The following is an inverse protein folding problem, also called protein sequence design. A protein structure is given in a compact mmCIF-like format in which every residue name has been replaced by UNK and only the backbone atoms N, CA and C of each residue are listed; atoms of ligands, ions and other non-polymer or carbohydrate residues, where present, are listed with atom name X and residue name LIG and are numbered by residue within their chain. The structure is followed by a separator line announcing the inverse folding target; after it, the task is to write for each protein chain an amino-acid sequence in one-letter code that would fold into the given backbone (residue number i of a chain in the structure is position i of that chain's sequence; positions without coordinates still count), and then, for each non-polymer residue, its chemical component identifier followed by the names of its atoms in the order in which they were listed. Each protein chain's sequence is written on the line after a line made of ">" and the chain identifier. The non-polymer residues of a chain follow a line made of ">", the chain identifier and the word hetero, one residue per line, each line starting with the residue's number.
data_IF_380576402729
#
_entry.id   IF_380576402729
#
_cell.length_a   1.000
_cell.length_b   1.000
_cell.length_c   1.000
_cell.angle_alpha   90.00
_cell.angle_beta   90.00
_cell.angle_gamma   90.00
#
_symmetry.space_group_name_H-M   'P 1'
#
loop_
_entity.id
_entity.type
_entity.pdbx_description
1 polymer ?
#
# COMPACT_ATOMS: atom_id res chain seq x y z
N UNK A 1 -16.20 14.85 -4.04
CA UNK A 1 -16.68 13.61 -4.43
C UNK A 1 -15.51 12.73 -5.02
N UNK A 2 -14.58 13.26 -5.71
CA UNK A 2 -13.17 13.03 -6.75
C UNK A 2 -12.48 12.24 -5.58
N UNK A 3 -12.26 13.07 -4.22
CA UNK A 3 -11.40 12.16 -3.15
C UNK A 3 -12.03 10.94 -2.79
N UNK A 4 -12.91 10.88 -2.60
CA UNK A 4 -14.04 9.51 -2.47
C UNK A 4 -14.04 8.83 -3.05
N UNK A 5 -13.99 8.94 -4.27
CA UNK A 5 -13.64 7.96 -5.25
C UNK A 5 -12.16 7.50 -5.54
N UNK A 6 -11.15 8.13 -5.78
CA UNK A 6 -9.60 7.82 -5.32
C UNK A 6 -9.38 6.66 -4.47
N UNK A 7 -9.98 6.98 -2.83
CA UNK A 7 -10.17 5.76 -2.03
C UNK A 7 -10.79 4.56 -2.13
N UNK A 8 -11.77 4.72 -2.35
CA UNK A 8 -12.37 3.66 -3.20
C UNK A 8 -11.79 2.83 -4.29
N UNK A 9 -10.88 3.04 -5.11
CA UNK A 9 -10.44 2.95 -5.55
C UNK A 9 -9.41 2.15 -5.13
N UNK A 10 -8.61 2.53 -4.24
CA UNK A 10 -7.25 2.03 -3.69
C UNK A 10 -7.75 0.59 -2.81
N UNK A 11 -8.90 1.45 -1.93
CA UNK A 11 -9.38 0.05 -1.08
C UNK A 11 -9.84 -1.15 -2.32
N UNK A 12 -10.68 -1.01 -3.37
CA UNK A 12 -10.92 -1.90 -3.85
C UNK A 12 -9.31 -2.71 -4.48
N UNK A 13 -8.50 -1.87 -4.97
CA UNK A 13 -7.04 -3.08 -5.06
C UNK A 13 -6.37 -3.66 -4.17
N UNK A 14 -6.39 -2.67 -2.67
CA UNK A 14 -5.74 -3.72 -1.61
C UNK A 14 -6.79 -5.16 -1.69
N UNK A 15 -8.03 -5.05 -1.95
CA UNK A 15 -8.80 -5.73 -1.97
C UNK A 15 -9.03 -7.02 -2.37
N UNK A 16 -8.54 -6.53 -3.78
CA UNK A 16 -8.47 -7.52 -4.79
C UNK A 16 -6.71 -8.01 -4.97
N UNK A 17 -5.94 -7.38 -4.34
CA UNK A 17 -4.75 -7.82 -3.90
C UNK A 17 -4.75 -8.96 -2.93
N UNK A 18 -5.29 -8.84 -1.71
CA UNK A 18 -5.81 -10.27 -0.24
C UNK A 18 -6.38 -11.26 -1.28
N UNK A 19 -7.20 -11.28 -2.07
CA UNK A 19 -7.93 -11.91 -2.94
C UNK A 19 -7.03 -12.90 -3.41
N UNK A 20 -6.10 -12.07 -3.97
CA UNK A 20 -4.92 -12.75 -5.06
C UNK A 20 -4.09 -13.30 -4.19
N UNK A 21 -3.66 -13.23 -2.99
CA UNK A 21 -2.90 -14.11 -2.32
C UNK A 21 -3.20 -15.17 -1.55
N UNK A 22 -4.70 -15.53 -1.88
CA UNK A 22 -5.37 -16.80 -1.86
C UNK A 22 -5.77 -18.03 -2.62
N UNK A 23 -4.72 -17.46 -3.89
CA UNK A 23 -4.67 -18.65 -5.04
C UNK A 23 -3.15 -18.81 -5.15
N UNK A 24 -3.10 -19.82 -5.52
CA UNK A 24 -1.51 -20.27 -5.85
C UNK A 24 -0.45 -19.62 -6.47
N UNK A 25 0.67 -19.16 -5.78
CA UNK A 25 1.38 -17.94 -6.01
C UNK A 25 1.85 -18.98 -7.67
N UNK A 26 1.88 -17.83 -8.61
CA UNK A 26 2.34 -17.95 -9.77
C UNK A 26 3.16 -16.37 -9.76
N UNK A 27 4.36 -16.63 -11.04
CA UNK A 27 5.73 -15.52 -10.79
C UNK A 27 4.56 -13.80 -10.90
N UNK A 28 3.47 -14.44 -12.02
CA UNK A 28 2.73 -12.96 -12.12
C UNK A 28 1.65 -12.49 -11.21
N UNK A 29 1.27 -13.41 -10.24
CA UNK A 29 0.12 -13.54 -9.09
C UNK A 29 1.09 -12.47 -8.27
N UNK A 30 2.65 -13.34 -7.47
CA UNK A 30 3.36 -12.83 -6.66
C UNK A 30 3.45 -10.87 -6.96
N UNK A 31 3.77 -10.63 -8.56
CA UNK A 31 4.08 -9.51 -9.29
C UNK A 31 2.86 -8.54 -8.86
N UNK A 32 1.98 -9.28 -9.46
CA UNK A 32 0.22 -8.34 -9.05
C UNK A 32 -0.03 -8.14 -7.70
N UNK A 33 0.19 -8.84 -6.76
CA UNK A 33 0.53 -8.48 -5.44
C UNK A 33 0.99 -7.55 -4.85
N UNK A 34 1.80 -7.39 -5.02
CA UNK A 34 3.10 -6.73 -4.89
C UNK A 34 2.88 -5.27 -5.44
N UNK A 35 1.92 -5.28 -6.23
CA UNK A 35 1.75 -3.85 -7.09
C UNK A 35 0.23 -3.41 -6.32
N UNK A 36 -0.92 -4.37 -6.48
CA UNK A 36 -2.09 -3.99 -5.81
C UNK A 36 -2.34 -3.17 -4.52
N UNK A 37 -1.74 -3.92 -3.91
CA UNK A 37 -1.33 -3.22 -2.14
C UNK A 37 -0.66 -2.14 -2.16
N UNK A 38 0.70 -1.79 -2.95
CA UNK A 38 1.63 -0.88 -2.75
C UNK A 38 0.98 0.39 -3.36
N UNK A 39 0.38 0.31 -4.59
CA UNK A 39 -0.76 1.10 -5.11
C UNK A 39 -1.89 1.34 -4.85
N UNK A 40 -2.61 0.56 -3.93
CA UNK A 40 -3.92 0.44 -3.43
C UNK A 40 -3.91 1.47 -1.92
N UNK A 41 -2.38 1.29 -1.40
CA UNK A 41 -2.61 1.58 -0.05
C UNK A 41 -2.12 3.03 -0.35
N UNK A 42 -1.38 3.67 -1.20
CA UNK A 42 -0.84 4.99 -1.68
C UNK A 42 -2.06 5.31 -1.65
N UNK A 43 -3.18 5.00 -2.94
CA UNK A 43 -4.18 6.01 -3.56
C UNK A 43 -5.21 5.29 -2.19
N UNK A 44 -5.29 5.29 -1.44
CA UNK A 44 -6.27 5.50 -0.23
C UNK A 44 -5.49 6.30 0.81
N UNK A 45 -4.81 6.10 1.47
CA UNK A 45 -3.80 7.32 2.43
C UNK A 45 -3.20 8.34 1.72
N UNK A 46 -3.02 8.86 0.60
CA UNK A 46 -2.75 9.94 0.02
C UNK A 46 -3.76 11.05 0.28
N UNK A 47 -5.03 10.53 -0.85
CA UNK A 47 -5.66 11.55 -1.00
C UNK A 47 -6.86 12.18 0.00
N UNK A 48 -6.43 10.95 1.62
CA UNK A 48 -6.70 11.34 2.79
C UNK A 48 -5.91 11.92 3.30
N UNK A 49 -4.63 12.19 3.14
CA UNK A 49 -3.54 13.21 3.96
C UNK A 49 -3.82 14.15 3.62
N UNK A 50 -3.48 14.18 1.99
CA UNK A 50 -3.46 15.90 1.53
C UNK A 50 -4.95 16.63 1.52
N UNK A 51 -6.20 15.66 1.52
CA UNK A 51 -7.50 16.69 2.19
C UNK A 51 -7.70 16.85 3.71
N UNK A 52 -7.19 16.53 4.17
CA UNK A 52 -6.97 16.35 5.79
C UNK A 52 -6.13 18.10 6.10
N UNK A 53 -5.04 17.89 5.34
CA UNK A 53 -3.81 18.96 5.38
C UNK A 53 -4.60 20.05 4.74
N UNK A 54 -5.09 19.98 3.86
CA UNK A 54 -6.16 20.96 3.11
C UNK A 54 -7.46 21.76 4.23
N UNK A 55 -7.95 20.48 5.00
CA UNK A 55 -8.69 21.53 6.05
C UNK A 55 -8.51 22.01 6.93
N UNK A 56 -7.15 21.37 7.22
CA UNK A 56 -6.72 21.78 8.57
C UNK A 56 -6.03 23.33 8.33
N UNK A 57 -5.56 23.38 7.28
CA UNK A 57 -4.80 24.71 6.96
C UNK A 57 -6.34 25.63 6.94
N UNK A 58 -7.36 25.20 6.28
CA UNK A 58 -8.37 26.55 6.34
C UNK A 58 -8.69 26.75 7.14
N UNK A 59 -8.92 26.26 8.70
CA UNK A 59 -9.04 25.74 9.59
C UNK A 59 -7.98 26.89 10.36
N UNK A 60 -6.95 26.94 10.62
CA UNK A 60 -5.80 27.63 11.08
C UNK A 60 -6.14 28.99 10.45
N UNK A 61 -6.27 29.17 8.76
CA UNK A 61 -6.72 30.30 8.06
C UNK A 61 -8.19 31.39 8.97
N UNK A 62 -9.12 30.43 8.69
CA UNK A 62 -9.80 31.14 9.72
C UNK A 62 -9.80 31.54 10.77
N UNK A 63 -9.14 30.83 11.90
CA UNK A 63 -8.79 31.28 13.48
C UNK A 63 -8.07 32.86 12.84
N UNK A 64 -7.12 33.10 11.95
CA UNK A 64 -6.77 34.05 11.92
C UNK A 64 -7.36 35.15 10.90
N UNK A 65 -8.25 35.00 10.27
CA UNK A 65 -9.47 35.39 9.84
C UNK A 65 -8.56 36.65 8.94
N UNK A 66 -7.83 35.17 8.15
CA UNK A 66 -7.41 35.35 6.75
C UNK A 66 -7.96 34.21 5.37
N UNK A 67 -8.54 34.74 4.51
CA UNK A 67 -9.09 34.46 3.16
C UNK A 67 -7.82 33.86 2.93
N UNK A 68 -7.80 32.83 2.48
CA UNK A 68 -6.94 31.62 1.35
C UNK A 68 -7.87 31.11 0.37
N UNK A 69 -6.99 31.15 -0.98
CA UNK A 69 -7.56 30.24 -1.63
C UNK A 69 -6.89 28.71 -1.97
N UNK A 70 -7.73 27.85 -1.74
CA UNK A 70 -6.96 26.37 -2.21
C UNK A 70 -7.15 26.29 -3.76
N UNK A 71 -6.33 26.43 -4.40
CA UNK A 71 -6.83 25.30 -6.11
C UNK A 71 -6.78 23.97 -5.44
N UNK A 72 -7.51 23.10 -5.99
CA UNK A 72 -7.96 22.20 -6.14
C UNK A 72 -7.03 20.96 -7.19
N UNK A 73 -5.89 21.77 -8.36
CA UNK A 73 -5.08 21.53 -9.04
C UNK A 73 -4.01 21.33 -8.66
N UNK A 74 -3.50 22.05 -7.66
CA UNK A 74 -2.47 21.35 -6.41
C UNK A 74 -2.40 21.04 -5.81
N UNK A 75 -3.61 20.34 -5.09
CA UNK A 75 -3.95 19.52 -4.32
C UNK A 75 -3.75 18.13 -4.95
N UNK A 76 -4.71 18.05 -5.90
CA UNK A 76 -4.46 16.61 -6.96
C UNK A 76 -3.01 16.67 -7.50
N UNK A 77 -2.57 17.89 -7.90
CA UNK A 77 -0.80 17.05 -8.85
C UNK A 77 -0.42 17.09 -7.39
N UNK A 78 0.00 17.13 -6.04
CA UNK A 78 0.45 16.14 -4.85
C UNK A 78 -0.15 14.57 -5.02
N UNK A 79 -1.13 14.47 -4.98
CA UNK A 79 -1.88 13.09 -4.98
C UNK A 79 -1.00 12.43 -6.27
N UNK A 80 -1.28 12.98 -7.50
CA UNK A 80 -0.23 12.18 -8.56
C UNK A 80 0.77 12.34 -8.47
N UNK A 81 1.37 12.99 -8.29
CA UNK A 81 3.22 12.91 -7.72
C UNK A 81 3.17 12.11 -7.09
N UNK A 82 2.97 11.78 -6.00
CA UNK A 82 3.28 11.27 -4.99
C UNK A 82 3.10 9.30 -5.40
N UNK A 83 1.57 9.17 -6.32
CA UNK A 83 1.25 8.11 -6.86
C UNK A 83 2.14 7.79 -8.11
N UNK A 84 2.76 8.67 -8.68
CA UNK A 84 3.88 8.54 -9.91
C UNK A 84 5.34 8.02 -9.49
N UNK A 85 5.53 8.99 -7.88
CA UNK A 85 6.84 8.44 -7.29
C UNK A 85 6.68 6.87 -6.96
N UNK A 86 5.24 6.34 -6.13
CA UNK A 86 5.31 4.91 -5.80
C UNK A 86 5.34 3.92 -7.28
N UNK A 87 4.46 4.42 -8.75
CA UNK A 87 4.40 3.75 -9.96
C UNK A 87 5.61 3.58 -9.95
N UNK A 88 6.78 4.61 -10.32
CA UNK A 88 8.61 4.27 -10.69
C UNK A 88 8.84 3.26 -9.75
N UNK A 89 9.26 3.16 -8.53
CA UNK A 89 9.80 2.53 -7.57
C UNK A 89 9.34 1.43 -7.83
N UNK A 90 7.96 1.09 -8.52
CA UNK A 90 7.36 -0.56 -8.18
C UNK A 90 7.77 -0.82 -9.67
N UNK A 91 8.05 -0.26 -10.49
CA UNK A 91 8.88 -0.57 -12.11
C UNK A 91 9.94 -0.87 -11.49
N UNK A 92 10.67 -0.07 -10.94
CA UNK A 92 12.34 -0.17 -11.05
C UNK A 92 12.75 -1.75 -10.02
N UNK A 93 11.88 -1.90 -8.99
CA UNK A 93 11.34 -3.13 -8.30
C UNK A 93 11.43 -4.53 -9.30
N UNK A 94 10.30 -4.37 -10.14
CA UNK A 94 9.82 -5.26 -10.83
C UNK A 94 10.95 -5.64 -11.94
N UNK A 95 11.68 -4.36 -12.65
CA UNK A 95 12.93 -4.77 -13.42
C UNK A 95 14.16 -5.39 -12.92
N UNK A 96 14.49 -4.75 -11.84
CA UNK A 96 15.73 -5.44 -11.17
C UNK A 96 15.60 -6.67 -10.51
N UNK A 97 14.52 -6.60 -9.62
CA UNK A 97 14.49 -8.06 -8.83
C UNK A 97 12.83 -8.23 -8.56
N UNK A 98 12.27 -8.80 -9.73
CA UNK A 98 10.87 -9.45 -9.50
C UNK A 98 10.57 -10.10 -8.48
N UNK A 99 9.48 -10.31 -7.51
CA UNK A 99 9.54 -11.26 -6.63
C UNK A 99 8.72 -12.09 -7.00
N UNK A 100 9.34 -13.91 -7.18
CA UNK A 100 9.17 -14.78 -7.74
C UNK A 100 8.87 -15.83 -6.94
N UNK A 101 7.73 -16.81 -7.19
CA UNK A 101 7.59 -18.13 -6.67
C UNK A 101 8.65 -18.79 -5.57
N UNK A 102 8.69 -18.90 -4.36
CA UNK A 102 9.15 -19.70 -3.69
C UNK A 102 8.46 -20.81 -2.71
N UNK A 103 9.06 -21.69 -2.45
CA UNK A 103 8.66 -22.62 -1.93
C UNK A 103 9.75 -23.16 -0.76
N UNK A 104 8.89 -23.19 0.13
CA UNK A 104 9.77 -24.30 1.66
C UNK A 104 9.00 -25.74 1.80
N UNK A 105 9.63 -27.01 2.21
CA UNK A 105 9.51 -27.76 2.60
C UNK A 105 9.97 -27.97 3.62
N UNK A 106 8.45 -28.62 4.90
CA UNK A 106 8.41 -27.88 6.34
C UNK A 106 8.01 -30.05 6.26
N UNK A 107 8.99 -30.37 6.71
CA UNK A 107 8.92 -31.92 6.83
C UNK A 107 7.56 -32.17 8.35
N UNK A 108 6.32 -32.74 7.68
CA UNK A 108 5.36 -32.53 8.61
C UNK A 108 5.72 -33.91 9.58
N UNK A 109 5.88 -34.27 10.85
CA UNK A 109 6.04 -35.55 11.58
C UNK A 109 4.42 -36.42 11.51
N UNK A 110 3.55 -36.28 10.49
CA UNK A 110 2.45 -36.83 9.96
C UNK A 110 2.72 -38.32 8.82
N UNK A 111 2.51 -38.94 9.55
CA UNK A 111 2.78 -40.53 8.79
C UNK A 111 1.87 -40.79 8.43
N UNK A 112 1.41 -40.57 6.77
CA UNK A 112 0.28 -41.22 6.32
C UNK A 112 -0.17 -42.73 6.44
N UNK A 113 -0.98 -43.61 6.22
CA UNK A 113 -1.73 -45.07 6.46
C UNK A 113 -1.00 -45.71 6.26
N UNK A 114 -0.01 -45.03 5.10
CA UNK A 114 0.68 -46.47 4.26
C UNK A 114 2.22 -46.03 5.00
N UNK A 115 2.84 -45.32 6.13
CA UNK A 115 3.93 -45.56 6.45
C UNK A 115 4.83 -44.03 5.58
N UNK A 116 4.54 -43.52 5.11
CA UNK A 116 4.84 -42.43 4.49
C UNK A 116 4.87 -41.02 4.60
N UNK A 117 6.12 -40.74 4.93
CA UNK A 117 6.39 -39.31 5.47
C UNK A 117 5.99 -37.71 4.64
N UNK A 118 4.65 -37.12 5.06
CA UNK A 118 3.61 -36.37 4.37
C UNK A 118 4.52 -35.21 4.42
N UNK A 119 5.11 -34.40 2.95
CA UNK A 119 6.29 -33.05 3.24
C UNK A 119 4.83 -31.86 2.78
N UNK A 120 4.93 -31.37 3.91
CA UNK A 120 4.01 -29.93 3.23
C UNK A 120 5.08 -29.28 2.61
N UNK A 121 4.19 -28.82 1.57
CA UNK A 121 4.63 -28.12 0.53
C UNK A 121 4.00 -26.33 0.86
N UNK A 122 4.91 -25.19 1.60
CA UNK A 122 4.32 -24.17 1.70
C UNK A 122 4.55 -23.21 0.61
N UNK A 123 3.78 -22.67 -0.26
CA UNK A 123 4.40 -21.58 -1.56
C UNK A 123 3.70 -20.16 -0.73
N UNK A 124 5.18 -19.30 -1.30
CA UNK A 124 5.47 -17.78 -0.80
C UNK A 124 5.92 -17.34 -2.11
N UNK A 125 5.41 -15.96 -1.82
CA UNK A 125 6.18 -15.00 -3.09
C UNK A 125 7.90 -14.58 -1.83
N UNK A 126 8.78 -14.47 -2.76
CA UNK A 126 9.97 -14.01 -2.24
C UNK A 126 10.22 -13.24 -3.35
N UNK A 127 11.06 -11.79 -3.16
CA UNK A 127 12.35 -11.07 -3.88
C UNK A 127 13.68 -11.72 -3.31
N UNK A 128 14.32 -12.21 -4.70
CA UNK A 128 16.06 -12.64 -4.16
C UNK A 128 16.50 -11.42 -3.39
N UNK A 129 16.09 -10.39 -3.52
CA UNK A 129 16.67 -8.90 -2.56
C UNK A 129 15.64 -8.59 -1.60
N UNK A 130 15.79 -9.07 -0.08
CA UNK A 130 14.80 -8.26 0.99
C UNK A 130 14.14 -6.90 0.41
N UNK A 131 15.89 -6.26 0.46
CA UNK A 131 15.58 -4.40 0.73
C UNK A 131 14.49 -3.95 0.31
N UNK A 132 14.03 -4.46 -1.14
CA UNK A 132 12.46 -3.88 -1.65
C UNK A 132 11.53 -3.89 -0.33
N UNK A 133 11.28 -4.97 -0.45
CA UNK A 133 10.06 -5.67 0.91
C UNK A 133 9.81 -4.69 2.25
N UNK A 134 11.69 -4.14 2.64
CA UNK A 134 11.10 -3.41 3.84
C UNK A 134 11.26 -2.20 3.30
N UNK A 135 11.60 -1.65 1.80
CA UNK A 135 11.23 -0.25 1.68
C UNK A 135 9.97 -0.06 1.07
N UNK A 136 9.37 -1.04 0.71
CA UNK A 136 8.00 -0.35 0.76
C UNK A 136 7.01 -0.79 1.79
N UNK A 137 7.54 -1.72 3.07
CA UNK A 137 6.56 -1.41 4.56
C UNK A 137 7.44 -0.22 4.92
N UNK A 138 8.33 0.56 4.85
CA UNK A 138 8.89 1.18 5.45
C UNK A 138 7.76 2.57 4.68
N UNK A 139 7.42 2.54 3.73
CA UNK A 139 6.97 3.75 2.87
C UNK A 139 5.33 3.60 3.52
N UNK A 140 4.59 2.53 3.71
CA UNK A 140 3.34 2.20 4.29
C UNK A 140 3.41 2.80 5.33
N UNK A 141 4.20 2.15 6.34
CA UNK A 141 4.18 3.14 7.78
C UNK A 141 4.36 4.29 7.83
N UNK A 142 5.41 4.83 7.42
CA UNK A 142 5.40 6.70 6.85
C UNK A 142 4.00 7.19 6.37
N UNK A 143 3.19 6.50 5.50
CA UNK A 143 2.03 6.91 4.90
C UNK A 143 1.21 6.66 6.35
N UNK A 144 0.92 6.18 7.29
CA UNK A 144 0.25 5.74 8.45
C UNK A 144 0.79 6.76 9.45
N UNK A 145 2.00 6.64 9.91
CA UNK A 145 2.54 7.63 10.38
C UNK A 145 1.68 9.11 10.61
N UNK A 146 1.96 9.62 9.11
CA UNK A 146 1.32 10.85 8.54
C UNK A 146 0.22 11.00 8.73
N UNK A 147 -0.47 10.21 8.40
CA UNK A 147 -2.29 9.82 8.55
C UNK A 147 -2.70 10.37 9.32
N UNK A 148 -2.30 9.12 10.77
CA UNK A 148 -2.48 9.14 12.68
C UNK A 148 -1.96 10.43 13.13
N UNK A 149 -0.86 11.48 12.88
CA UNK A 149 -0.47 12.25 13.12
C UNK A 149 -1.87 14.27 12.72
N UNK A 150 -1.93 13.48 11.39
CA UNK A 150 -3.22 14.23 11.10
C UNK A 150 -4.46 14.06 11.56
N UNK A 151 -4.86 13.17 11.29
CA UNK A 151 -5.75 12.61 11.88
C UNK A 151 -5.85 13.22 13.84
N UNK A 152 -4.86 13.29 14.59
CA UNK A 152 -4.98 13.95 15.93
C UNK A 152 -4.99 15.27 16.01
N UNK A 153 -4.19 16.37 14.98
CA UNK A 153 -4.10 17.42 15.00
C UNK A 153 -5.97 18.00 14.44
N UNK A 154 -6.58 17.19 13.60
CA UNK A 154 -7.69 17.50 12.92
C UNK A 154 -8.87 17.50 14.75
N UNK A 155 -8.35 16.68 15.33
CA UNK A 155 -9.28 16.32 16.66
C UNK A 155 -8.97 17.58 17.51
N UNK A 156 -7.99 18.45 17.73
CA UNK A 156 -7.11 19.71 18.10
C UNK A 156 -8.34 20.97 18.02
N UNK A 157 -8.75 21.11 16.46
CA UNK A 157 -9.24 22.10 15.99
C UNK A 157 -10.85 21.86 16.01
N UNK A 158 -11.64 21.36 16.35
CA UNK A 158 -12.90 21.23 16.55
C UNK A 158 -12.97 21.53 18.12
#
# INVERSE_FOLDING_TARGET
>A
VEFLFLLLVGLLMVSLGALLSSVPPTNAICVSIAWMINLGYTLELVPLIVKVAAINRLMVAAQQMRRIELSLYSLYGAVVGIALLMIAMLITWTVTNPPQKSFDLTLTDTVSENGETIVERTHYCQSGNEVWEYLTVAWQVILLVVASILAFQTRKMR
#
